data_IF_835869324457
#
_entry.id   IF_835869324457
#
_cell.length_a   1.000
_cell.length_b   1.000
_cell.length_c   1.000
_cell.angle_alpha   90.00
_cell.angle_beta   90.00
_cell.angle_gamma   90.00
#
_symmetry.space_group_name_H-M   'P 1'
#
loop_
_entity.id
_entity.type
_entity.pdbx_description
1 polymer ?
#
# COMPACT_ATOMS: atom_id res chain seq x y z
N UNK A 1 17.59 12.70 -8.91
CA UNK A 1 18.30 11.93 -7.71
C UNK A 1 19.11 10.80 -8.42
N UNK A 2 20.43 10.42 -8.34
CA UNK A 2 21.12 9.51 -9.30
C UNK A 2 20.39 8.13 -8.86
N UNK A 3 20.60 7.35 -10.03
CA UNK A 3 20.03 5.69 -10.32
C UNK A 3 20.35 5.09 -8.95
N UNK A 4 22.14 5.29 -8.75
CA UNK A 4 22.44 4.50 -7.85
C UNK A 4 22.08 4.82 -6.12
N UNK A 5 21.71 5.87 -5.92
CA UNK A 5 20.97 6.17 -4.72
C UNK A 5 19.70 5.43 -4.62
N UNK A 6 18.70 5.28 -5.63
CA UNK A 6 17.55 5.04 -5.75
C UNK A 6 17.70 3.48 -5.55
N UNK A 7 18.59 2.89 -6.55
CA UNK A 7 18.80 1.59 -6.07
C UNK A 7 19.32 1.06 -4.63
N UNK A 8 19.85 1.98 -4.27
CA UNK A 8 20.61 1.62 -2.83
C UNK A 8 19.32 1.68 -1.99
N UNK A 9 18.50 2.62 -2.04
CA UNK A 9 17.46 2.85 -1.30
C UNK A 9 16.44 1.46 -1.32
N UNK A 10 16.12 1.22 -2.48
CA UNK A 10 15.01 -0.18 -3.23
C UNK A 10 16.37 -1.63 -2.60
N UNK A 11 17.12 -1.66 -2.50
CA UNK A 11 17.60 -2.79 -2.01
C UNK A 11 17.87 -2.54 -0.20
N UNK A 12 17.93 -1.14 0.80
CA UNK A 12 17.84 -0.98 1.80
C UNK A 12 15.92 -1.65 1.96
N UNK A 13 15.13 -1.19 1.36
CA UNK A 13 14.01 -1.13 1.66
C UNK A 13 13.08 -2.62 1.74
N UNK A 14 14.39 -3.33 0.62
CA UNK A 14 13.90 -4.97 1.01
C UNK A 14 14.29 -5.31 2.28
N UNK A 15 15.70 -5.48 2.49
CA UNK A 15 16.17 -5.99 3.54
C UNK A 15 15.26 -5.50 4.86
N UNK A 16 15.04 -4.08 5.42
CA UNK A 16 14.32 -3.70 6.27
C UNK A 16 12.24 -4.32 6.38
N UNK A 17 12.09 -4.78 5.22
CA UNK A 17 10.83 -5.32 5.07
C UNK A 17 10.79 -6.98 5.15
N UNK A 18 12.07 -7.63 4.94
CA UNK A 18 11.87 -8.66 5.42
C UNK A 18 12.55 -9.15 7.00
N UNK A 19 13.28 -8.18 7.84
CA UNK A 19 13.23 -8.07 9.41
C UNK A 19 12.05 -8.27 9.42
N UNK A 20 11.49 -6.73 9.33
CA UNK A 20 10.14 -5.94 10.08
C UNK A 20 9.00 -7.53 9.82
N UNK A 21 8.67 -8.48 9.36
CA UNK A 21 7.26 -9.17 8.28
C UNK A 21 8.28 -10.57 9.47
N UNK A 22 9.31 -10.91 9.43
CA UNK A 22 10.37 -11.76 10.22
C UNK A 22 9.83 -12.32 11.58
N UNK A 23 9.55 -10.64 12.21
CA UNK A 23 9.35 -10.68 13.96
C UNK A 23 7.80 -10.37 14.26
N UNK A 24 7.14 -10.92 13.13
CA UNK A 24 5.42 -10.75 13.93
C UNK A 24 5.15 -11.96 14.35
N UNK A 25 4.16 -12.07 15.23
CA UNK A 25 3.74 -12.94 15.78
C UNK A 25 2.52 -14.18 14.95
N UNK A 26 2.90 -15.73 15.27
CA UNK A 26 2.19 -16.08 14.36
C UNK A 26 0.98 -15.70 13.88
N UNK A 27 0.29 -15.45 14.68
CA UNK A 27 -1.78 -15.02 15.23
C UNK A 27 -1.87 -13.95 14.12
N UNK A 28 -0.15 -13.36 14.30
CA UNK A 28 -0.66 -11.53 13.16
C UNK A 28 -0.75 -11.70 11.41
N UNK A 29 -0.22 -13.00 10.91
CA UNK A 29 0.41 -13.38 9.64
C UNK A 29 -1.15 -12.86 8.85
N UNK A 30 -2.25 -13.34 9.52
CA UNK A 30 -3.41 -12.95 8.58
C UNK A 30 -3.44 -11.22 8.01
N UNK A 31 -3.65 -10.66 10.06
CA UNK A 31 -4.29 -9.32 9.26
C UNK A 31 -2.90 -8.54 8.97
N UNK A 32 -1.59 -9.00 9.19
CA UNK A 32 -0.27 -8.32 8.15
C UNK A 32 -0.40 -8.47 6.85
N UNK A 33 -1.43 -9.22 6.61
CA UNK A 33 -1.68 -9.73 4.90
C UNK A 33 -2.85 -8.37 4.29
N UNK A 34 -3.72 -8.40 5.69
CA UNK A 34 -4.40 -7.10 5.03
C UNK A 34 -4.23 -6.07 5.02
N UNK A 35 -2.88 -5.48 6.15
CA UNK A 35 -2.12 -4.32 6.23
C UNK A 35 -1.29 -4.27 5.00
N UNK A 36 -0.45 -5.17 4.75
CA UNK A 36 0.26 -5.08 3.41
C UNK A 36 -0.33 -4.48 2.07
N UNK A 37 -1.61 -5.40 2.09
CA UNK A 37 -2.82 -5.19 0.93
C UNK A 37 -3.01 -3.55 0.82
N UNK A 38 -3.44 -2.94 2.06
CA UNK A 38 -3.89 -1.58 2.05
C UNK A 38 -2.80 -0.90 1.83
N UNK A 39 -1.38 -1.29 2.12
CA UNK A 39 -0.09 0.00 2.08
C UNK A 39 0.01 0.15 0.34
N UNK A 40 -0.34 -1.25 0.11
CA UNK A 40 0.51 -1.37 -1.43
C UNK A 40 -0.51 -0.34 -2.33
N UNK A 41 -1.74 0.18 -1.98
CA UNK A 41 -2.44 1.24 -2.60
C UNK A 41 -1.18 2.34 -2.61
N UNK A 42 -0.58 2.68 -2.19
CA UNK A 42 0.64 4.02 -3.18
C UNK A 42 0.28 4.28 -4.07
N UNK A 43 0.64 2.91 -5.19
CA UNK A 43 0.00 3.24 -6.53
C UNK A 43 -1.25 4.68 -6.61
N UNK A 44 -2.18 5.21 -5.51
CA UNK A 44 -2.85 6.03 -5.70
C UNK A 44 -2.05 7.47 -6.33
N UNK A 45 -0.69 7.49 -5.89
CA UNK A 45 0.43 8.65 -6.47
C UNK A 45 0.58 8.76 -7.80
N UNK A 46 0.68 7.79 -8.19
CA UNK A 46 1.16 7.38 -9.53
C UNK A 46 -0.38 7.76 -10.51
N UNK A 47 -1.24 7.01 -9.99
CA UNK A 47 -2.57 7.48 -10.38
C UNK A 47 -3.37 8.75 -10.62
N UNK A 48 -3.01 9.25 -10.03
CA UNK A 48 -3.06 11.24 -9.45
C UNK A 48 -1.99 11.85 -10.50
N UNK A 49 -0.88 11.55 -10.80
CA UNK A 49 -0.15 12.28 -11.94
C UNK A 49 -0.65 11.69 -12.94
N UNK A 50 -0.75 10.61 -13.50
CA UNK A 50 -1.78 9.99 -14.55
C UNK A 50 -2.52 11.26 -15.02
N UNK A 51 -3.93 11.20 -13.92
CA UNK A 51 -4.97 11.89 -13.63
C UNK A 51 -5.00 13.53 -14.13
N UNK A 52 -3.69 14.03 -13.40
CA UNK A 52 -4.06 15.50 -13.34
C UNK A 52 -2.76 15.78 -14.29
N UNK A 53 -2.07 15.73 -14.14
CA UNK A 53 -0.34 15.86 -15.04
C UNK A 53 -0.16 15.68 -16.65
N UNK A 54 -1.05 14.68 -16.90
CA UNK A 54 -0.56 14.02 -18.05
C UNK A 54 -1.57 15.01 -19.36
N UNK A 55 -0.63 14.72 -20.58
CA UNK A 55 -1.68 15.96 -21.27
C UNK A 55 -2.40 14.87 -22.46
N UNK A 56 -2.40 13.37 -22.24
CA UNK A 56 -3.30 12.14 -23.11
C UNK A 56 -4.98 12.34 -22.79
N UNK A 57 -6.09 12.30 -23.18
CA UNK A 57 -6.83 11.80 -22.96
C UNK A 57 -6.91 10.61 -22.04
N UNK A 58 -6.39 9.63 -22.90
CA UNK A 58 -6.40 8.29 -22.34
C UNK A 58 -5.64 8.18 -20.73
N UNK A 59 -4.40 9.05 -20.97
CA UNK A 59 -3.79 8.74 -19.26
C UNK A 59 -4.51 9.65 -18.43
N UNK A 60 -5.32 10.35 -18.61
CA UNK A 60 -6.17 11.16 -17.81
C UNK A 60 -7.52 10.12 -17.49
N UNK A 61 -8.42 9.22 -18.23
CA UNK A 61 -9.19 8.53 -17.85
C UNK A 61 -8.64 7.25 -17.50
N UNK A 62 -7.54 6.41 -17.78
CA UNK A 62 -6.97 5.55 -17.13
C UNK A 62 -6.18 6.14 -15.86
N UNK A 63 -5.75 7.10 -15.31
CA UNK A 63 -5.54 7.87 -14.33
C UNK A 63 -6.82 7.72 -13.30
N UNK A 64 -7.76 8.53 -13.87
CA UNK A 64 -9.30 8.57 -12.86
C UNK A 64 -9.41 6.90 -12.47
N UNK A 65 -10.09 6.42 -13.50
CA UNK A 65 -10.14 4.78 -13.14
C UNK A 65 -8.84 4.40 -11.73
N UNK A 66 -7.40 4.48 -11.87
CA UNK A 66 -6.39 4.32 -10.97
C UNK A 66 -6.91 4.50 -10.10
N UNK A 67 -7.21 6.17 -9.37
CA UNK A 67 -7.75 6.38 -8.47
C UNK A 67 -8.84 6.16 -7.82
N UNK A 68 -9.68 5.88 -8.26
CA UNK A 68 -11.11 4.97 -8.05
C UNK A 68 -10.74 3.42 -7.61
N UNK A 69 -10.24 2.87 -7.86
CA UNK A 69 -9.54 1.38 -7.71
C UNK A 69 -8.79 1.73 -6.58
N UNK A 70 -8.06 2.39 -6.83
CA UNK A 70 -6.53 2.45 -5.63
C UNK A 70 -7.26 2.99 -4.00
N UNK A 71 -9.08 3.93 -4.34
CA UNK A 71 -9.43 4.55 -3.01
C UNK A 71 -10.17 3.49 -2.08
N UNK A 72 -10.67 2.55 -3.22
CA UNK A 72 -11.71 1.35 -3.03
C UNK A 72 -10.53 0.51 -2.36
N UNK A 73 -9.26 -0.01 -2.59
CA UNK A 73 -8.76 -1.00 -1.91
C UNK A 73 -8.12 0.07 -0.63
N UNK A 74 -7.60 1.10 -0.65
CA UNK A 74 -7.54 1.90 0.42
C UNK A 74 -8.72 1.93 1.74
N UNK A 75 -9.63 2.37 1.34
CA UNK A 75 -10.66 2.01 2.17
C UNK A 75 -11.03 0.66 2.41
N UNK A 76 -10.97 0.07 1.64
CA UNK A 76 -11.64 -1.65 1.93
C UNK A 76 -10.73 -2.23 2.97
N UNK A 77 -9.17 -2.06 2.53
CA UNK A 77 -7.92 -2.59 3.40
C UNK A 77 -7.91 -2.30 4.24
N UNK A 78 -8.03 -1.20 5.11
CA UNK A 78 -7.56 -0.21 6.05
C UNK A 78 -9.07 -0.74 7.14
N UNK A 79 -9.86 -0.54 6.62
CA UNK A 79 -11.07 -0.95 6.82
C UNK A 79 -11.20 -2.61 7.78
N UNK A 80 -11.26 -3.20 6.98
CA UNK A 80 -10.89 -4.87 6.84
C UNK A 80 -9.92 -5.35 7.71
N UNK A 81 -8.39 -4.35 7.84
CA UNK A 81 -7.66 -4.31 8.80
C UNK A 81 -8.18 -4.35 10.38
N UNK A 82 -8.50 -2.90 10.51
CA UNK A 82 -9.29 -2.60 11.93
C UNK A 82 -9.86 -3.56 12.75
N UNK A 83 -10.98 -4.09 11.39
CA UNK A 83 -12.00 -5.19 11.99
C UNK A 83 -11.49 -6.45 12.86
N UNK A 84 -10.14 -6.86 12.00
CA UNK A 84 -8.94 -8.13 12.14
C UNK A 84 -8.69 -7.65 13.36
N UNK A 85 -7.67 -6.22 14.17
CA UNK A 85 -7.34 -5.87 14.58
C UNK A 85 -7.98 -5.85 16.11
N UNK A 86 -9.12 -5.60 15.92
CA UNK A 86 -10.18 -5.60 16.95
C UNK A 86 -10.24 -6.72 17.81
N UNK A 87 -10.00 -7.88 16.91
CA UNK A 87 -10.15 -9.51 17.57
C UNK A 87 -9.33 -9.81 18.39
N UNK A 88 -8.44 -9.22 18.03
CA UNK A 88 -7.53 -8.74 19.35
C UNK A 88 -7.32 -8.53 20.25
N UNK A 89 -8.02 -7.38 20.73
CA UNK A 89 -8.14 -6.45 21.67
C UNK A 89 -9.50 -7.06 23.11
N UNK A 90 -8.73 -7.06 24.44
CA UNK A 90 -9.40 -7.45 25.30
C UNK A 90 -10.67 -6.73 25.50
N UNK A 91 -11.79 -7.51 25.61
CA UNK A 91 -12.77 -6.91 26.15
C UNK A 91 -13.00 -5.84 27.50
N UNK A 92 -13.45 -5.51 27.39
CA UNK A 92 -13.38 -4.72 28.85
C UNK A 92 -14.43 -4.64 29.33
#
# INVERSE_FOLDING_TARGET
>A
MEFSIILTIFILAIFVGYYVVWSVTPALHSPLMAVTNAISSVIVVGALIAAGASHSPFAKWFGFCGVVLAAINIFGGFVVTQRMLSMFKKKK
#
